data_IF_035997216480
#
_entry.id   IF_035997216480
#
_cell.length_a   1.000
_cell.length_b   1.000
_cell.length_c   1.000
_cell.angle_alpha   90.00
_cell.angle_beta   90.00
_cell.angle_gamma   90.00
#
_symmetry.space_group_name_H-M   'P 1'
#
loop_
_entity.id
_entity.type
_entity.pdbx_description
1 polymer ?
#
# COMPACT_ATOMS: atom_id res chain seq x y z
N UNK A 1 -19.05 27.08 -5.82
CA UNK A 1 -19.14 25.97 -4.44
C UNK A 1 -18.78 25.28 -4.89
N UNK A 2 -17.95 24.69 -3.75
CA UNK A 2 -17.85 23.93 -2.46
C UNK A 2 -18.37 23.22 -2.04
N UNK A 3 -18.82 22.01 -2.15
CA UNK A 3 -20.40 21.51 -1.46
C UNK A 3 -20.07 21.52 0.35
N UNK A 4 -20.73 22.05 0.84
CA UNK A 4 -20.23 22.60 2.28
C UNK A 4 -20.53 21.08 3.48
N UNK A 5 -21.43 20.22 2.38
CA UNK A 5 -21.68 18.97 3.03
C UNK A 5 -20.82 17.54 3.06
N UNK A 6 -19.48 17.58 2.91
CA UNK A 6 -18.41 16.74 2.81
C UNK A 6 -17.78 16.74 4.32
N UNK A 7 -18.47 15.55 4.94
CA UNK A 7 -17.94 15.15 6.32
C UNK A 7 -16.69 14.65 5.92
N UNK A 8 -15.46 14.73 7.08
CA UNK A 8 -13.92 14.21 7.23
C UNK A 8 -14.54 12.57 7.30
N UNK A 9 -13.65 11.55 6.54
CA UNK A 9 -13.72 10.45 6.74
C UNK A 9 -12.77 10.13 8.24
N UNK A 10 -13.77 9.36 8.89
CA UNK A 10 -13.32 8.36 9.69
C UNK A 10 -12.40 7.94 9.43
N UNK A 11 -11.16 7.98 9.71
CA UNK A 11 -10.08 6.91 9.68
C UNK A 11 -10.09 5.61 10.60
N UNK A 12 -9.82 4.62 9.88
CA UNK A 12 -9.69 3.58 11.11
C UNK A 12 -8.34 3.22 11.72
N UNK A 13 -8.88 2.66 12.89
CA UNK A 13 -7.20 2.50 13.92
C UNK A 13 -5.81 1.77 13.46
N UNK A 14 -6.07 0.94 12.47
CA UNK A 14 -5.27 -0.26 11.67
C UNK A 14 -5.86 -0.30 10.00
N UNK A 15 -4.75 0.01 9.16
CA UNK A 15 -4.99 -0.16 7.82
C UNK A 15 -3.98 -1.71 7.55
N UNK A 16 -4.94 -2.47 6.71
CA UNK A 16 -4.66 -3.82 6.21
C UNK A 16 -4.32 -3.61 5.01
N UNK A 17 -3.68 -3.27 4.27
CA UNK A 17 -3.53 -2.92 2.79
C UNK A 17 -3.01 -4.28 1.32
N UNK A 18 -3.87 -4.65 1.35
CA UNK A 18 -3.68 -5.41 0.04
C UNK A 18 -3.46 -4.28 -1.43
N UNK A 19 -1.78 -5.09 -1.85
CA UNK A 19 -1.53 -4.62 -2.89
C UNK A 19 -1.57 -6.03 -3.87
N UNK A 20 -2.36 -5.37 -5.50
CA UNK A 20 -2.13 -6.61 -6.75
C UNK A 20 -1.12 -5.87 -7.64
N UNK A 21 0.02 -6.52 -8.19
CA UNK A 21 0.95 -5.55 -8.78
C UNK A 21 0.71 -6.33 -10.46
N UNK A 22 1.10 -5.84 -11.68
CA UNK A 22 0.92 -6.18 -12.50
C UNK A 22 1.23 -7.48 -12.82
N UNK A 23 3.03 -7.74 -12.49
CA UNK A 23 3.67 -8.66 -13.50
C UNK A 23 3.76 -9.05 -11.66
N UNK A 24 4.48 -10.71 -11.34
CA UNK A 24 5.04 -11.32 -10.37
C UNK A 24 6.88 -10.03 -9.86
N UNK A 25 7.23 -10.15 -11.29
CA UNK A 25 8.97 -9.59 -11.06
C UNK A 25 9.04 -8.31 -9.98
N UNK A 26 7.39 -7.51 -9.93
CA UNK A 26 7.12 -6.54 -8.94
C UNK A 26 7.26 -6.80 -7.69
N UNK A 27 6.43 -7.94 -7.30
CA UNK A 27 6.29 -8.41 -6.22
C UNK A 27 7.79 -8.81 -5.39
N UNK A 28 9.14 -9.53 -6.53
CA UNK A 28 9.72 -10.02 -6.24
C UNK A 28 11.18 -8.67 -5.37
N UNK A 29 10.78 -7.59 -6.11
CA UNK A 29 11.57 -6.51 -6.19
C UNK A 29 11.09 -5.35 -4.70
N UNK A 30 9.56 -5.66 -4.45
CA UNK A 30 8.89 -4.68 -3.50
C UNK A 30 9.08 -5.79 -2.03
N UNK A 31 9.14 -7.31 -1.89
CA UNK A 31 9.35 -7.88 -1.21
C UNK A 31 10.84 -7.93 0.10
N UNK A 32 11.88 -7.21 -0.52
CA UNK A 32 12.94 -6.01 -0.12
C UNK A 32 12.49 -6.09 1.29
N UNK A 33 11.43 -5.13 1.53
CA UNK A 33 10.93 -4.79 2.52
C UNK A 33 10.50 -5.22 3.65
N UNK A 34 11.21 -5.70 4.75
CA UNK A 34 10.53 -6.64 6.00
C UNK A 34 9.24 -6.29 6.19
N UNK A 35 8.32 -5.04 5.86
CA UNK A 35 6.66 -5.10 5.93
C UNK A 35 5.89 -5.48 5.60
N UNK A 36 6.30 -6.30 4.36
CA UNK A 36 5.75 -6.83 3.55
C UNK A 36 5.48 -8.14 3.39
N UNK A 37 4.30 -8.75 3.64
CA UNK A 37 3.76 -10.23 3.29
C UNK A 37 3.62 -10.62 1.68
N UNK A 38 4.34 -11.49 0.97
CA UNK A 38 3.51 -11.77 0.15
C UNK A 38 2.52 -13.16 0.04
N UNK A 39 1.35 -12.69 -0.08
CA UNK A 39 -0.33 -13.52 -0.10
C UNK A 39 -0.35 -14.21 -1.10
N UNK A 40 -0.57 -13.72 -2.74
CA UNK A 40 -0.40 -14.32 -3.88
C UNK A 40 0.75 -14.29 -4.59
N UNK A 41 0.77 -15.16 -5.75
CA UNK A 41 1.97 -15.04 -6.77
C UNK A 41 2.20 -13.44 -7.00
N UNK A 42 1.31 -12.18 -7.44
CA UNK A 42 1.38 -11.06 -7.78
C UNK A 42 1.34 -10.10 -6.47
N UNK A 43 0.34 -10.70 -5.24
CA UNK A 43 -0.09 -10.35 -4.49
C UNK A 43 0.78 -9.97 -2.93
N UNK A 44 0.60 -8.94 -2.32
CA UNK A 44 1.60 -8.78 -1.37
C UNK A 44 0.31 -8.00 0.01
N UNK A 45 0.78 -8.33 1.06
CA UNK A 45 -0.16 -7.57 2.18
C UNK A 45 0.94 -6.75 3.35
N UNK A 46 0.65 -5.81 3.67
CA UNK A 46 1.15 -5.08 4.50
C UNK A 46 0.19 -4.34 5.56
N UNK A 47 0.78 -4.35 6.82
CA UNK A 47 -0.14 -3.91 8.39
C UNK A 47 0.45 -2.53 8.99
N UNK A 48 -0.18 -0.68 8.94
CA UNK A 48 0.47 0.36 9.40
C UNK A 48 -0.54 0.75 10.39
N UNK A 49 -0.26 1.42 11.49
CA UNK A 49 -1.48 2.26 12.36
C UNK A 49 -1.83 3.66 12.07
N UNK A 50 -0.62 4.05 11.41
CA UNK A 50 -0.67 5.81 10.94
C UNK A 50 -0.74 5.94 9.26
N UNK A 51 -1.96 6.55 8.80
CA UNK A 51 -2.45 6.56 7.69
C UNK A 51 -1.14 7.44 6.34
N UNK A 52 -0.45 8.15 7.11
CA UNK A 52 0.84 8.85 6.64
C UNK A 52 1.84 7.98 6.20
N UNK A 53 2.03 7.07 7.39
CA UNK A 53 3.08 6.39 6.72
C UNK A 53 3.15 5.12 5.79
N UNK A 54 1.66 4.55 6.05
CA UNK A 54 1.03 3.49 5.04
C UNK A 54 1.17 4.28 4.07
N UNK A 55 0.58 5.27 3.60
CA UNK A 55 0.90 6.20 1.88
C UNK A 55 2.29 6.21 1.58
N UNK A 56 2.97 6.29 2.71
CA UNK A 56 4.61 6.69 2.25
C UNK A 56 5.12 4.73 1.65
N UNK A 57 4.36 4.10 2.47
CA UNK A 57 5.13 2.81 2.20
C UNK A 57 4.48 2.69 0.89
N UNK A 58 3.09 2.65 0.54
CA UNK A 58 3.09 2.44 -0.41
C UNK A 58 3.54 3.45 -2.01
N UNK A 59 3.75 4.49 -1.53
CA UNK A 59 4.99 5.36 -2.77
C UNK A 59 6.24 4.76 -2.75
N UNK A 60 6.59 3.72 -1.88
CA UNK A 60 7.94 3.15 -1.89
C UNK A 60 7.48 2.38 -2.94
N UNK A 61 6.52 1.18 -2.07
CA UNK A 61 6.60 -0.01 -3.07
C UNK A 61 6.60 0.39 -4.67
N UNK A 62 5.07 1.24 -4.83
CA UNK A 62 5.43 1.72 -6.37
C UNK A 62 6.31 2.21 -7.14
N UNK A 63 7.52 2.69 -6.51
CA UNK A 63 8.84 2.87 -6.89
C UNK A 63 9.32 2.08 -7.62
N UNK A 64 9.94 1.06 -6.11
CA UNK A 64 10.50 0.34 -6.45
C UNK A 64 9.97 -1.17 -7.52
N UNK A 65 8.42 -1.16 -7.91
CA UNK A 65 8.10 -1.99 -8.57
C UNK A 65 8.00 -1.16 -10.07
N UNK A 66 8.21 -0.07 -10.06
CA UNK A 66 8.84 0.71 -11.32
C UNK A 66 10.25 0.18 -11.99
N UNK A 67 11.26 -0.29 -11.41
CA UNK A 67 11.89 -0.30 -11.72
C UNK A 67 12.55 -1.58 -12.51
N UNK A 68 11.28 -2.24 -12.73
CA UNK A 68 11.45 -3.34 -13.62
C UNK A 68 10.18 -3.57 -14.64
#
# INVERSE_FOLDING_TARGET
MLKKDIKPLDMPKEFEIEITFRRTEMVDIVEILPIVERIDGNKILFRENDFIRAFRYIRVMINLARSV
#
